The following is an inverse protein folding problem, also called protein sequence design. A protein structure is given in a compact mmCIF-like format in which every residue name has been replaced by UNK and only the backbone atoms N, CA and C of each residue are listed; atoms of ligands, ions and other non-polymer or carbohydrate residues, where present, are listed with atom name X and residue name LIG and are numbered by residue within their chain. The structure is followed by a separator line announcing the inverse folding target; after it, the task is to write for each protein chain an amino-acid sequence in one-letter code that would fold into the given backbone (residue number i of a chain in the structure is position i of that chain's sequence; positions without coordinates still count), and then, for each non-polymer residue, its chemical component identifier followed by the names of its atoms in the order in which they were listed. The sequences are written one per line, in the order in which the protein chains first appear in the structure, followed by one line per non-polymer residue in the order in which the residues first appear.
data_IF_144497557639
#
_entry.id   IF_144497557639
#
_cell.length_a   1.000
_cell.length_b   1.000
_cell.length_c   1.000
_cell.angle_alpha   90.00
_cell.angle_beta   90.00
_cell.angle_gamma   90.00
#
_symmetry.space_group_name_H-M   'P 1'
#
loop_
_entity.id
_entity.type
_entity.pdbx_description
1 polymer ?
#
# COMPACT_ATOMS: atom_id res chain seq x y z
N UNK A 1 -8.14 -11.44 -5.06
CA UNK A 1 -6.43 -11.48 -5.88
C UNK A 1 -5.46 -12.63 -5.04
N UNK A 2 -4.48 -13.34 -5.29
CA UNK A 2 -3.90 -13.93 -4.71
C UNK A 2 -3.23 -13.77 -3.31
N UNK A 3 -2.09 -14.30 -2.76
CA UNK A 3 -1.88 -13.52 -1.46
C UNK A 3 -1.45 -12.40 -1.57
N UNK A 4 -1.36 -11.41 -1.10
CA UNK A 4 0.16 -10.47 -1.26
C UNK A 4 1.34 -10.73 -0.86
N UNK A 5 2.29 -9.47 -0.84
CA UNK A 5 3.94 -10.13 -0.52
C UNK A 5 3.83 -9.58 1.09
N UNK A 6 2.84 -8.56 1.05
CA UNK A 6 3.28 -8.32 2.82
C UNK A 6 2.73 -9.61 3.46
N UNK A 7 1.22 -10.11 3.14
CA UNK A 7 1.00 -11.39 3.76
C UNK A 7 2.11 -12.26 4.05
N UNK A 8 2.61 -12.80 2.75
CA UNK A 8 3.93 -13.46 3.02
C UNK A 8 4.93 -13.45 3.60
N UNK A 9 5.52 -12.27 3.51
CA UNK A 9 6.79 -11.77 4.13
C UNK A 9 6.91 -11.17 5.33
N UNK A 10 5.26 -10.01 5.55
CA UNK A 10 5.78 -9.29 6.73
C UNK A 10 4.48 -8.56 7.06
N UNK A 11 3.84 -10.15 7.91
CA UNK A 11 2.39 -10.31 8.35
C UNK A 11 2.32 -9.13 9.47
N UNK A 12 3.01 -9.17 10.56
CA UNK A 12 3.15 -8.09 11.06
C UNK A 12 3.99 -7.04 11.03
N UNK A 13 4.31 -6.22 10.36
CA UNK A 13 4.81 -5.24 10.00
C UNK A 13 3.65 -4.17 9.92
N UNK A 14 4.15 -3.17 11.04
CA UNK A 14 3.61 -1.69 11.34
C UNK A 14 3.85 -0.47 10.69
N UNK A 15 4.43 -0.63 9.33
CA UNK A 15 4.81 0.40 8.31
C UNK A 15 3.10 1.39 8.40
N UNK A 16 3.44 2.36 8.14
CA UNK A 16 2.30 3.49 7.72
C UNK A 16 1.62 3.19 6.85
N UNK A 17 2.46 2.69 5.57
CA UNK A 17 1.93 2.52 3.88
C UNK A 17 1.57 0.82 4.13
N UNK A 18 2.56 -0.12 4.00
CA UNK A 18 2.16 -1.33 3.63
C UNK A 18 1.84 -2.41 4.71
N UNK A 19 1.72 -1.77 6.26
CA UNK A 19 1.97 -2.56 7.37
C UNK A 19 0.42 -3.32 7.57
N UNK A 20 0.23 -4.93 7.44
CA UNK A 20 -1.01 -5.23 7.83
C UNK A 20 -1.28 -4.79 9.37
N UNK A 21 -0.21 -5.33 10.23
CA UNK A 21 -0.62 -4.68 11.54
C UNK A 21 -0.83 -3.23 12.29
N UNK A 22 -0.78 -2.26 11.36
CA UNK A 22 -1.20 -0.86 11.26
C UNK A 22 -2.36 -0.82 11.27
N UNK A 23 -3.72 -0.56 11.75
CA UNK A 23 -4.89 -0.20 11.84
C UNK A 23 -5.21 1.30 11.53
N UNK A 24 -4.32 1.97 12.00
CA UNK A 24 -4.32 3.53 11.52
C UNK A 24 -3.59 3.70 10.00
N UNK A 25 -2.76 2.82 9.03
CA UNK A 25 -2.02 2.81 8.18
C UNK A 25 -3.05 2.71 6.43
N UNK A 26 -2.17 2.88 5.77
CA UNK A 26 -3.07 2.57 4.11
C UNK A 26 -3.11 1.12 3.93
N UNK A 27 -2.66 0.41 4.79
CA UNK A 27 -2.40 -1.14 4.30
C UNK A 27 -1.93 -2.09 3.01
N UNK A 28 -1.19 -1.29 2.46
CA UNK A 28 -1.16 -1.70 1.00
C UNK A 28 -0.49 -2.58 0.85
N UNK A 29 -1.70 -3.11 -0.19
CA UNK A 29 -1.10 -4.48 -0.11
C UNK A 29 -0.51 -4.99 -2.32
N UNK A 30 0.37 -6.02 -2.24
CA UNK A 30 1.22 -5.58 -3.37
C UNK A 30 1.25 -7.15 -3.86
N UNK A 31 0.25 -7.13 -4.89
CA UNK A 31 -0.28 -9.05 -5.49
C UNK A 31 0.49 -8.88 -6.85
N UNK A 32 1.64 -10.29 -6.76
CA UNK A 32 2.20 -10.44 -8.12
C UNK A 32 0.74 -11.09 -9.14
N UNK A 33 1.09 -10.18 -10.61
CA UNK A 33 0.08 -10.44 -11.68
C UNK A 33 1.48 -10.88 -12.92
N UNK A 34 1.30 -11.72 -13.33
CA UNK A 34 2.27 -12.36 -14.38
C UNK A 34 3.65 -11.80 -14.02
N UNK A 35 4.17 -10.56 -14.94
CA UNK A 35 5.54 -10.12 -14.63
C UNK A 35 5.94 -8.78 -13.59
N UNK A 36 4.59 -8.02 -13.67
CA UNK A 36 4.31 -7.47 -12.83
C UNK A 36 3.81 -7.57 -11.32
N UNK A 37 4.03 -6.42 -10.29
CA UNK A 37 3.30 -6.44 -9.32
C UNK A 37 2.02 -5.52 -9.70
N UNK A 38 0.92 -4.97 -8.80
CA UNK A 38 0.05 -4.30 -8.75
C UNK A 38 -0.77 -4.51 -7.28
N UNK A 39 -0.79 -3.33 -6.80
CA UNK A 39 -1.57 -2.79 -5.78
C UNK A 39 -3.20 -1.74 -6.38
N UNK A 40 -3.57 -1.96 -5.51
CA UNK A 40 -5.08 -1.33 -5.83
C UNK A 40 -5.24 -0.55 -4.52
N UNK A 41 -5.57 0.82 -4.51
CA UNK A 41 -6.52 1.21 -3.43
C UNK A 41 -7.54 2.18 -3.07
N UNK A 42 -8.18 2.44 -2.95
CA UNK A 42 -9.51 3.03 -2.41
C UNK A 42 -9.27 4.44 -1.66
N UNK A 43 -8.85 5.67 -2.00
CA UNK A 43 -8.81 6.32 -0.46
C UNK A 43 -10.20 6.80 -0.03
N UNK A 44 -9.68 6.91 1.20
CA UNK A 44 -11.18 6.86 2.00
C UNK A 44 -11.29 9.13 2.30
N UNK A 45 -12.18 9.27 2.73
CA UNK A 45 -12.63 10.56 3.31
C UNK A 45 -11.31 11.20 3.79
N UNK A 46 -10.91 10.54 5.08
CA UNK A 46 -9.99 11.15 5.78
C UNK A 46 -8.39 11.17 5.14
N UNK A 47 -8.03 10.65 3.90
CA UNK A 47 -7.00 10.64 3.17
C UNK A 47 -7.21 12.06 2.32
N UNK A 48 -8.23 13.10 2.19
CA UNK A 48 -7.95 14.27 1.50
C UNK A 48 -6.60 15.51 2.14
N UNK A 49 -6.41 15.82 0.98
CA UNK A 49 -5.86 17.59 1.25
C UNK A 49 -6.64 18.39 0.93
N UNK A 50 -7.86 18.42 -0.09
CA UNK A 50 -8.50 19.44 -0.07
C UNK A 50 -9.78 18.86 -0.70
N UNK A 51 -11.07 18.96 -0.19
CA UNK A 51 -12.45 19.00 -0.85
C UNK A 51 -11.90 17.90 -2.36
N UNK A 52 -12.52 16.62 -2.08
CA UNK A 52 -12.68 15.31 -3.32
C UNK A 52 -11.20 15.41 -3.56
N UNK A 53 -9.61 15.55 -3.15
CA UNK A 53 -8.25 15.37 -3.51
C UNK A 53 -7.40 15.33 -2.74
N UNK A 54 -7.27 13.77 -3.36
CA UNK A 54 -6.26 12.87 -2.24
C UNK A 54 -4.93 13.60 -2.09
N UNK A 55 -4.60 13.21 -0.84
CA UNK A 55 -3.25 13.93 -0.16
C UNK A 55 -2.36 13.57 -0.81
N UNK A 56 -1.31 14.51 -1.07
CA UNK A 56 -0.09 13.91 -1.95
C UNK A 56 1.25 13.07 -1.22
N UNK A 57 0.77 13.28 -0.05
CA UNK A 57 1.41 12.45 0.69
C UNK A 57 1.20 10.94 1.28
N UNK A 58 -0.43 10.83 0.92
CA UNK A 58 -1.12 9.64 0.69
C UNK A 58 -0.74 8.83 -0.60
N UNK A 59 -0.28 9.60 -1.40
CA UNK A 59 0.06 9.12 -3.18
C UNK A 59 1.35 8.89 -2.86
N UNK A 60 2.33 9.60 -2.05
CA UNK A 60 3.81 9.38 -2.23
C UNK A 60 3.89 7.89 -1.10
N UNK A 61 3.00 7.84 -0.10
CA UNK A 61 3.52 6.60 0.77
C UNK A 61 3.02 5.20 -0.43
N UNK A 62 1.86 5.32 -1.04
CA UNK A 62 1.71 4.79 -2.01
C UNK A 62 2.34 4.18 -2.81
N UNK A 63 3.57 5.11 -3.47
CA UNK A 63 4.27 5.29 -4.50
C UNK A 63 5.53 4.38 -4.04
N UNK A 64 5.85 4.93 -2.63
CA UNK A 64 7.18 4.60 -1.86
C UNK A 64 6.94 2.97 -1.53
N UNK A 65 5.55 2.64 -0.55
CA UNK A 65 5.56 0.92 -0.15
C UNK A 65 5.85 0.41 -1.28
N UNK A 66 5.06 0.85 -2.70
CA UNK A 66 4.69 -0.53 -3.39
C UNK A 66 5.98 -0.41 -4.23
N UNK A 67 6.79 0.44 -4.64
CA UNK A 67 7.94 0.80 -5.65
C UNK A 67 8.97 -0.44 -4.64
N UNK A 68 8.71 -0.02 -3.30
CA UNK A 68 10.08 -0.72 -2.72
C UNK A 68 9.45 -2.44 -2.64
N UNK A 69 8.64 -2.71 -2.59
CA UNK A 69 8.42 -4.66 -2.73
C UNK A 69 8.74 -4.46 -4.05
N UNK A 70 8.23 -3.87 -5.27
CA UNK A 70 8.35 -3.83 -6.87
C UNK A 70 10.14 -4.36 -7.20
N UNK A 71 10.82 -3.42 -6.25
CA UNK A 71 12.13 -3.52 -6.73
C UNK A 71 13.17 -4.60 -5.82
N UNK A 72 12.34 -5.09 -4.62
CA UNK A 72 12.85 -6.19 -3.71
C UNK A 72 12.12 -7.84 -4.12
N UNK A 73 10.99 -7.77 -4.69
CA UNK A 73 10.44 -9.15 -4.45
C UNK A 73 11.18 -10.06 -6.13
#
# INVERSE_FOLDING_TARGET
MSESLQQKFAPQSICFGCGLANEKGLRIESHVQGDRLVAQFSPQKHHQAFENIVNGGIIGSLLDCHCNWTASY
#
